data_IF_997634196333
#
_entry.id   IF_997634196333
#
_cell.length_a   1.000
_cell.length_b   1.000
_cell.length_c   1.000
_cell.angle_alpha   90.00
_cell.angle_beta   90.00
_cell.angle_gamma   90.00
#
_symmetry.space_group_name_H-M   'P 1'
#
loop_
_entity.id
_entity.type
_entity.pdbx_description
1 polymer ?
#
# COMPACT_ATOMS: atom_id res chain seq x y z
N UNK A 1 3.31 -4.21 1.23
CA UNK A 1 4.57 -5.23 1.21
C UNK A 1 5.16 -5.48 3.19
N UNK A 2 5.23 -4.17 3.22
CA UNK A 2 6.32 -4.41 5.07
C UNK A 2 4.83 -4.08 5.58
N UNK A 3 3.36 -3.72 5.35
CA UNK A 3 2.42 -3.95 6.21
C UNK A 3 2.42 -5.32 6.55
N UNK A 4 1.92 -6.13 5.22
CA UNK A 4 1.58 -7.83 5.02
C UNK A 4 2.88 -8.66 5.53
N UNK A 5 4.12 -8.22 5.95
CA UNK A 5 5.57 -9.04 6.68
C UNK A 5 4.84 -8.48 8.51
N UNK A 6 4.78 -7.30 8.22
CA UNK A 6 3.98 -6.90 9.98
C UNK A 6 2.87 -7.76 10.54
N UNK A 7 1.75 -7.87 9.72
CA UNK A 7 0.62 -8.20 9.86
C UNK A 7 0.54 -9.71 11.12
N UNK A 8 1.13 -10.45 10.71
CA UNK A 8 1.46 -11.80 11.85
C UNK A 8 1.79 -11.18 13.44
N UNK A 9 2.82 -10.60 12.94
CA UNK A 9 3.18 -10.20 14.67
C UNK A 9 2.33 -8.88 15.27
N UNK A 10 1.74 -8.10 14.69
CA UNK A 10 0.53 -7.92 15.47
C UNK A 10 -0.75 -8.44 15.73
N UNK A 11 -1.14 -9.90 15.23
CA UNK A 11 -1.91 -10.24 15.33
C UNK A 11 -1.77 -11.53 16.75
N UNK A 12 -0.21 -12.13 16.88
CA UNK A 12 0.14 -12.20 17.48
C UNK A 12 0.48 -11.75 19.18
N UNK A 13 0.77 -10.25 19.43
CA UNK A 13 0.13 -9.14 20.32
C UNK A 13 -1.81 -9.32 20.70
N UNK A 14 -2.27 -9.02 19.60
CA UNK A 14 -3.26 -9.14 20.21
C UNK A 14 -4.36 -10.80 20.20
N UNK A 15 -3.61 -11.85 19.96
CA UNK A 15 -3.63 -13.44 20.56
C UNK A 15 -3.49 -13.38 21.84
N UNK A 16 -2.22 -12.76 22.23
CA UNK A 16 -1.88 -12.68 23.80
C UNK A 16 -3.28 -12.05 24.66
N UNK A 17 -3.49 -10.52 24.09
CA UNK A 17 -5.19 -10.34 24.48
C UNK A 17 -5.99 -11.03 24.59
N UNK A 18 -6.00 -12.05 23.96
CA UNK A 18 -7.38 -13.11 23.51
C UNK A 18 -7.03 -14.03 24.54
N UNK A 19 -5.90 -14.66 24.77
CA UNK A 19 -5.65 -15.85 25.44
C UNK A 19 -6.60 -17.63 24.86
N UNK A 20 -6.40 -17.22 24.06
CA UNK A 20 -6.60 -18.22 23.05
C UNK A 20 -5.48 -19.35 22.06
N UNK A 21 -5.43 -20.28 22.53
CA UNK A 21 -4.51 -21.27 21.88
C UNK A 21 -4.57 -21.44 20.42
N UNK A 22 -5.88 -21.38 19.66
CA UNK A 22 -5.77 -21.52 18.43
C UNK A 22 -5.44 -20.25 18.16
N UNK A 23 -5.31 -19.09 18.14
CA UNK A 23 -4.73 -18.05 17.60
C UNK A 23 -3.15 -18.10 17.39
N UNK A 24 -2.82 -19.22 18.12
CA UNK A 24 -1.34 -18.96 18.11
C UNK A 24 -0.63 -20.16 16.82
N UNK A 25 -1.94 -21.22 17.03
CA UNK A 25 -1.65 -21.74 15.67
C UNK A 25 -1.99 -21.35 14.41
N UNK A 26 -3.02 -20.13 14.08
CA UNK A 26 -3.04 -19.79 13.21
C UNK A 26 -2.35 -18.91 12.69
N UNK A 27 -1.43 -18.04 13.62
CA UNK A 27 -0.18 -16.83 13.49
C UNK A 27 0.69 -17.37 13.00
N UNK A 28 1.00 -18.87 13.85
CA UNK A 28 2.33 -19.90 13.50
C UNK A 28 1.95 -19.77 11.78
N UNK A 29 1.09 -20.05 11.27
CA UNK A 29 0.31 -20.55 9.82
C UNK A 29 0.98 -19.33 8.98
N UNK A 30 -0.29 -17.89 9.49
CA UNK A 30 -0.16 -16.97 8.34
C UNK A 30 1.17 -16.27 8.29
N UNK A 31 2.15 -16.14 9.33
CA UNK A 31 3.98 -15.96 9.20
C UNK A 31 4.47 -16.94 8.30
N UNK A 32 4.20 -18.03 8.39
CA UNK A 32 5.11 -18.66 7.60
C UNK A 32 4.60 -18.62 6.19
N UNK A 33 3.49 -18.73 5.69
CA UNK A 33 2.87 -18.42 4.37
C UNK A 33 3.12 -16.74 4.28
N UNK A 34 2.56 -16.19 4.58
CA UNK A 34 3.55 -14.77 3.99
C UNK A 34 5.43 -14.31 3.89
N UNK A 35 5.51 -15.41 4.76
CA UNK A 35 7.62 -15.78 4.59
C UNK A 35 7.42 -16.54 3.11
N UNK A 36 7.00 -17.84 2.96
CA UNK A 36 6.52 -18.32 1.43
C UNK A 36 6.64 -17.48 0.77
N UNK A 37 5.40 -16.36 0.35
CA UNK A 37 5.04 -15.76 -0.48
C UNK A 37 6.11 -15.04 -0.66
N UNK A 38 6.65 -14.04 0.17
CA UNK A 38 7.98 -13.31 0.40
C UNK A 38 9.03 -13.81 -0.60
N UNK A 39 9.22 -15.06 -0.27
CA UNK A 39 10.09 -15.71 -0.52
C UNK A 39 10.05 -15.91 -2.08
N UNK A 40 8.72 -16.59 -2.37
CA UNK A 40 8.28 -16.80 -3.66
C UNK A 40 8.56 -15.28 -4.75
N UNK A 41 7.94 -14.44 -4.08
CA UNK A 41 8.35 -13.12 -4.73
C UNK A 41 9.37 -12.73 -5.58
N UNK A 42 10.53 -12.96 -4.48
CA UNK A 42 12.03 -12.78 -4.09
C UNK A 42 12.20 -13.70 -5.41
N UNK A 43 11.89 -14.93 -5.32
CA UNK A 43 12.31 -15.92 -5.91
C UNK A 43 12.18 -15.65 -7.71
N UNK A 44 10.62 -15.16 -7.97
CA UNK A 44 9.87 -14.83 -9.14
C UNK A 44 10.85 -13.51 -9.38
N UNK A 45 11.11 -12.83 -8.89
CA UNK A 45 12.05 -11.52 -9.63
C UNK A 45 12.94 -12.23 -9.94
N UNK A 46 13.92 -12.68 -9.23
CA UNK A 46 15.41 -13.25 -9.33
C UNK A 46 15.32 -14.26 -10.73
N UNK A 47 14.59 -14.92 -11.01
CA UNK A 47 14.28 -16.55 -11.99
C UNK A 47 13.11 -16.37 -12.83
N UNK A 48 13.05 -14.86 -13.97
CA UNK A 48 12.04 -14.77 -14.92
C UNK A 48 11.63 -15.90 -15.73
N UNK A 49 12.47 -17.35 -15.89
CA UNK A 49 12.42 -18.34 -16.96
C UNK A 49 11.46 -19.44 -16.13
N UNK A 50 11.62 -19.32 -14.70
CA UNK A 50 10.91 -20.45 -14.24
C UNK A 50 9.33 -20.08 -14.04
N UNK A 51 8.94 -18.39 -13.71
CA UNK A 51 7.84 -17.77 -13.82
C UNK A 51 7.16 -18.13 -15.71
N UNK A 52 8.07 -18.23 -16.12
CA UNK A 52 7.56 -18.37 -17.48
C UNK A 52 7.01 -19.87 -17.94
N UNK A 53 8.02 -21.10 -17.06
CA UNK A 53 7.79 -22.15 -17.19
C UNK A 53 6.61 -22.85 -16.48
N UNK A 54 6.15 -21.71 -15.43
CA UNK A 54 4.75 -22.40 -14.06
C UNK A 54 3.44 -21.56 -15.37
N UNK A 55 4.01 -20.52 -15.58
CA UNK A 55 2.77 -20.37 -16.97
C UNK A 55 2.44 -21.00 -17.46
N UNK A 56 3.48 -21.68 -18.78
CA UNK A 56 3.15 -22.32 -19.28
C UNK A 56 2.41 -23.93 -18.95
N UNK A 57 2.88 -24.44 -18.05
CA UNK A 57 2.67 -25.80 -17.33
C UNK A 57 1.18 -25.74 -17.00
N UNK A 58 0.88 -24.35 -16.07
CA UNK A 58 -0.56 -24.63 -16.02
C UNK A 58 -1.51 -23.73 -16.46
N UNK A 59 -1.01 -23.47 -17.75
CA UNK A 59 -1.64 -23.04 -19.15
C UNK A 59 -1.88 -24.45 -19.80
N UNK A 60 -1.08 -24.77 -20.46
CA UNK A 60 -1.23 -26.61 -20.87
C UNK A 60 -2.20 -27.53 -20.10
N UNK A 61 -2.15 -27.70 -19.01
CA UNK A 61 -2.77 -28.16 -17.70
C UNK A 61 -4.32 -27.93 -17.65
N UNK A 62 -4.80 -26.60 -18.11
CA UNK A 62 -6.02 -25.85 -18.59
C UNK A 62 -6.68 -25.76 -19.95
N UNK A 63 -5.94 -25.53 -20.65
CA UNK A 63 -6.15 -25.63 -22.36
C UNK A 63 -7.07 -26.78 -22.20
N UNK A 64 -6.69 -28.53 -21.99
CA UNK A 64 -8.02 -29.19 -22.54
C UNK A 64 -9.40 -28.91 -22.15
N UNK A 65 -9.51 -28.05 -21.19
CA UNK A 65 -10.63 -27.81 -20.63
C UNK A 65 -11.42 -26.54 -20.81
N UNK A 66 -10.95 -25.92 -22.00
CA UNK A 66 -11.14 -24.63 -23.11
C UNK A 66 -10.81 -24.93 -24.23
N UNK A 67 -11.90 -25.01 -25.09
CA UNK A 67 -11.80 -25.01 -26.69
C UNK A 67 -11.19 -24.64 -27.65
N UNK A 68 -11.39 -24.89 -29.19
CA UNK A 68 -9.73 -24.51 -30.05
C UNK A 68 -9.78 -23.29 -30.49
N UNK A 69 -10.96 -22.68 -29.93
CA UNK A 69 -11.18 -20.96 -30.44
C UNK A 69 -10.27 -20.29 -29.03
N UNK A 70 -10.30 -20.41 -27.79
CA UNK A 70 -9.61 -19.91 -27.19
C UNK A 70 -7.97 -20.46 -26.85
N UNK A 71 -7.58 -21.85 -27.41
CA UNK A 71 -6.27 -21.78 -27.33
C UNK A 71 -5.53 -20.81 -28.51
N UNK A 72 -5.75 -20.15 -29.67
CA UNK A 72 -5.23 -19.04 -30.02
C UNK A 72 -5.39 -17.66 -29.13
N UNK A 73 -6.52 -17.71 -28.76
CA UNK A 73 -6.38 -15.98 -27.30
C UNK A 73 -5.63 -16.60 -26.63
N UNK A 74 -5.54 -17.61 -25.82
CA UNK A 74 -4.43 -18.18 -24.96
C UNK A 74 -2.61 -18.08 -25.38
N UNK A 75 -2.36 -18.51 -26.57
CA UNK A 75 -1.31 -17.99 -27.05
C UNK A 75 -0.94 -16.87 -26.65
N UNK A 76 -1.71 -15.78 -27.36
CA UNK A 76 -1.95 -14.69 -27.55
C UNK A 76 -1.54 -13.64 -26.49
N UNK A 77 -2.69 -13.75 -25.12
CA UNK A 77 -1.55 -14.09 -23.98
C UNK A 77 -1.11 -14.22 -23.60
N UNK A 78 -0.15 -15.72 -23.41
CA UNK A 78 0.46 -16.37 -23.22
C UNK A 78 1.84 -15.22 -23.62
N UNK A 79 2.50 -14.91 -24.91
CA UNK A 79 3.31 -13.84 -25.29
C UNK A 79 2.72 -12.78 -24.87
N UNK A 80 1.99 -12.14 -24.95
CA UNK A 80 2.09 -10.93 -23.96
C UNK A 80 2.48 -11.12 -22.05
N UNK A 81 1.94 -11.92 -21.67
CA UNK A 81 2.55 -12.06 -20.38
C UNK A 81 4.30 -12.34 -20.33
N UNK A 82 4.57 -13.43 -21.11
CA UNK A 82 6.04 -13.60 -21.36
C UNK A 82 6.56 -12.17 -21.68
N UNK A 83 6.27 -10.99 -22.73
CA UNK A 83 6.95 -9.85 -22.37
C UNK A 83 6.75 -8.78 -21.43
N UNK A 84 5.78 -9.05 -21.01
CA UNK A 84 5.62 -8.12 -19.74
C UNK A 84 6.18 -8.75 -18.22
N UNK A 85 6.69 -10.27 -18.22
CA UNK A 85 7.35 -11.08 -17.20
C UNK A 85 8.95 -10.14 -17.43
N UNK A 86 9.40 -10.44 -18.80
CA UNK A 86 10.64 -9.70 -19.58
C UNK A 86 11.17 -7.97 -19.26
N UNK A 87 9.86 -7.20 -19.32
CA UNK A 87 9.79 -5.78 -19.25
C UNK A 87 9.89 -5.95 -17.85
N UNK A 88 9.23 -6.68 -17.13
CA UNK A 88 9.02 -6.08 -15.85
C UNK A 88 10.51 -7.04 -14.87
N UNK A 89 10.94 -7.92 -15.26
CA UNK A 89 12.35 -8.06 -15.03
C UNK A 89 13.62 -7.47 -15.25
N UNK A 90 13.64 -7.11 -16.46
CA UNK A 90 14.01 -5.76 -16.81
C UNK A 90 14.14 -4.38 -16.08
N UNK A 91 13.36 -4.28 -15.90
CA UNK A 91 12.74 -2.88 -14.90
C UNK A 91 13.45 -3.05 -13.33
N UNK A 92 12.89 -4.12 -12.56
CA UNK A 92 13.43 -4.57 -11.56
C UNK A 92 14.82 -4.95 -11.83
N UNK A 93 15.71 -5.22 -12.68
CA UNK A 93 16.94 -5.50 -12.70
C UNK A 93 17.65 -4.06 -12.72
N UNK A 94 16.86 -3.16 -13.63
CA UNK A 94 17.65 -1.59 -13.72
C UNK A 94 17.31 -1.04 -12.19
N UNK A 95 16.39 -1.08 -11.81
CA UNK A 95 16.09 -0.31 -10.93
C UNK A 95 16.83 -1.10 -9.09
N UNK A 96 17.19 -2.21 -8.86
CA UNK A 96 18.13 -3.05 -8.44
C UNK A 96 19.78 -3.18 -8.57
N UNK A 97 20.23 -2.70 -9.91
CA UNK A 97 21.60 -2.79 -10.24
C UNK A 97 22.05 -0.93 -10.55
N UNK A 98 21.28 -0.21 -11.26
CA UNK A 98 22.13 1.03 -11.56
C UNK A 98 21.25 2.02 -10.21
N UNK A 99 19.65 2.11 -9.62
CA UNK A 99 19.19 2.65 -9.24
C UNK A 99 19.34 2.23 -7.31
N UNK A 100 20.26 1.50 -7.44
CA UNK A 100 19.97 0.72 -6.07
C UNK A 100 20.28 2.18 -4.86
N UNK A 101 20.63 3.38 -5.29
CA UNK A 101 20.69 4.66 -3.86
C UNK A 101 18.89 5.17 -3.83
N UNK A 102 18.53 5.27 -5.23
CA UNK A 102 17.32 5.96 -5.39
C UNK A 102 16.15 4.57 -4.69
N UNK A 103 16.47 3.36 -4.59
CA UNK A 103 15.51 1.98 -4.17
C UNK A 103 16.04 2.08 -2.61
N UNK A 104 16.99 2.36 -2.13
CA UNK A 104 17.64 2.77 -0.77
C UNK A 104 16.90 3.72 -0.13
N UNK A 105 17.32 4.86 -0.79
CA UNK A 105 16.24 6.20 -0.32
C UNK A 105 14.60 5.90 -0.31
N UNK A 106 14.00 4.71 -1.28
CA UNK A 106 12.91 4.87 -1.17
C UNK A 106 12.02 4.04 -0.13
N UNK A 107 12.96 2.63 0.25
CA UNK A 107 12.74 2.16 1.37
C UNK A 107 12.89 2.80 2.71
N UNK A 108 13.91 3.73 2.74
CA UNK A 108 14.25 4.87 4.20
C UNK A 108 13.09 5.79 4.16
N UNK A 109 12.74 6.03 3.39
CA UNK A 109 11.36 6.75 3.48
C UNK A 109 10.19 6.25 3.88
N UNK A 110 9.92 5.31 3.15
CA UNK A 110 9.06 4.12 3.24
C UNK A 110 8.93 4.38 4.83
N UNK A 111 9.83 3.58 5.60
CA UNK A 111 10.42 3.56 6.87
C UNK A 111 9.86 4.20 7.84
N UNK A 112 10.42 5.46 7.23
CA UNK A 112 10.32 7.08 8.00
C UNK A 112 8.62 7.24 7.92
N UNK A 113 7.73 7.07 6.98
CA UNK A 113 6.51 6.97 6.53
C UNK A 113 5.71 6.39 7.44
N UNK A 114 5.70 5.15 7.60
CA UNK A 114 5.28 4.24 8.78
C UNK A 114 5.37 4.67 10.09
N UNK A 115 7.14 4.56 10.54
CA UNK A 115 7.60 5.44 11.96
C UNK A 115 6.68 6.70 12.36
N UNK A 116 6.30 7.28 11.30
CA UNK A 116 5.20 8.44 11.65
C UNK A 116 3.99 8.64 12.10
N UNK A 117 3.35 7.84 10.84
CA UNK A 117 2.23 7.44 10.80
C UNK A 117 1.77 6.52 12.50
N UNK A 118 2.89 5.89 13.26
CA UNK A 118 2.12 5.07 13.87
C UNK A 118 2.39 5.50 15.09
N UNK A 119 3.28 6.77 15.26
CA UNK A 119 3.54 7.72 16.12
C UNK A 119 2.26 8.30 16.08
N UNK A 120 1.71 8.79 15.38
CA UNK A 120 0.74 9.58 15.34
C UNK A 120 -0.13 9.11 16.89
N UNK A 121 -0.82 7.44 16.64
CA UNK A 121 -1.45 7.73 17.73
C UNK A 121 -1.04 7.80 19.28
N UNK A 122 -0.05 7.13 19.30
CA UNK A 122 0.98 6.92 20.71
C UNK A 122 0.70 8.52 21.13
N UNK A 123 1.01 9.52 19.90
CA UNK A 123 1.07 10.85 20.17
C UNK A 123 -0.06 11.72 21.03
N UNK A 124 -1.23 11.09 20.29
CA UNK A 124 -2.53 11.27 20.60
C UNK A 124 -3.38 11.07 21.97
N UNK A 125 -2.53 9.46 22.37
CA UNK A 125 -2.93 9.08 23.39
C UNK A 125 -1.83 9.54 25.01
N UNK A 126 -1.18 9.80 24.35
CA UNK A 126 0.12 10.55 25.12
C UNK A 126 -0.92 12.10 25.87
N UNK A 127 -1.39 12.59 24.43
CA UNK A 127 -1.75 13.94 24.84
C UNK A 127 -2.79 14.46 25.66
N UNK A 128 -3.83 12.57 25.49
CA UNK A 128 -5.09 12.71 26.40
C UNK A 128 -4.85 12.34 27.83
N UNK A 129 -3.57 12.19 27.94
CA UNK A 129 -3.04 11.77 29.35
C UNK A 129 -3.07 10.38 29.63
N UNK A 130 -3.01 9.61 28.69
CA UNK A 130 -2.80 8.14 28.92
C UNK A 130 -1.47 7.46 28.68
N UNK A 131 -1.14 6.47 29.25
CA UNK A 131 -0.01 5.97 28.77
C UNK A 131 0.01 4.30 28.16
N UNK A 132 -0.83 4.64 26.70
CA UNK A 132 -0.70 3.15 25.96
C UNK A 132 0.27 1.99 26.03
N UNK A 133 0.39 1.30 26.10
CA UNK A 133 1.07 0.21 25.96
C UNK A 133 1.72 0.17 24.62
N UNK A 134 3.00 0.84 23.70
CA UNK A 134 3.71 0.87 22.70
C UNK A 134 3.29 -0.32 21.65
N UNK A 135 3.42 -1.25 22.39
CA UNK A 135 3.19 -2.38 21.62
C UNK A 135 1.90 -3.00 21.18
N UNK A 136 0.87 -2.57 22.07
CA UNK A 136 -0.57 -2.59 21.54
C UNK A 136 -1.19 -1.86 20.48
N UNK A 137 -0.89 -0.87 20.78
CA UNK A 137 -0.88 0.55 20.07
C UNK A 137 -0.19 0.09 18.33
N UNK A 138 0.85 -0.18 18.32
CA UNK A 138 0.92 -0.56 17.13
C UNK A 138 0.54 -1.91 16.28
N UNK A 139 0.40 -3.04 17.34
CA UNK A 139 -0.52 -4.24 16.95
C UNK A 139 -2.24 -3.69 16.36
N UNK A 140 -2.35 -2.52 16.87
CA UNK A 140 -4.13 -2.05 16.69
C UNK A 140 -3.72 -1.62 15.03
N UNK A 141 -2.69 -0.81 15.04
CA UNK A 141 -2.79 0.01 13.93
C UNK A 141 -2.68 -0.59 12.65
N UNK A 142 -1.86 -1.67 12.89
CA UNK A 142 -1.26 -2.55 11.89
C UNK A 142 -2.49 -3.69 11.45
N UNK A 143 -3.75 -4.14 12.20
CA UNK A 143 -4.96 -4.59 11.68
C UNK A 143 -5.80 -3.74 11.29
N UNK A 144 -5.50 -2.41 11.69
CA UNK A 144 -6.65 -1.60 11.21
C UNK A 144 -5.76 -0.92 9.81
N UNK A 145 -5.11 -0.99 9.22
CA UNK A 145 -4.08 -0.62 8.17
C UNK A 145 -4.50 -1.61 7.09
N UNK A 146 -4.90 -3.34 7.24
CA UNK A 146 -5.31 -4.05 6.61
C UNK A 146 -6.93 -3.88 6.42
N UNK A 147 -7.27 -3.88 7.49
CA UNK A 147 -8.96 -3.79 6.96
C UNK A 147 -9.11 -2.44 6.15
N UNK A 148 -8.14 -1.06 5.99
CA UNK A 148 -8.35 -0.24 5.33
C UNK A 148 -7.74 -0.67 3.49
N UNK A 149 -6.83 -1.38 3.79
CA UNK A 149 -6.61 -1.87 2.39
C UNK A 149 -7.74 -2.60 1.30
N UNK A 150 -9.13 -2.58 1.56
CA UNK A 150 -10.28 -3.05 1.19
C UNK A 150 -11.00 -1.61 0.55
N UNK A 151 -10.80 -1.26 -0.81
CA UNK A 151 -11.40 -0.05 -1.01
C UNK A 151 -13.20 -0.60 -1.18
N UNK A 152 -13.47 -1.11 0.09
CA UNK A 152 -15.15 -0.97 0.12
C UNK A 152 -16.23 0.19 0.19
N UNK A 153 -15.63 1.44 0.50
CA UNK A 153 -16.41 3.23 0.46
C UNK A 153 -15.25 3.96 -0.10
N UNK A 154 -16.35 4.56 -1.17
CA UNK A 154 -15.77 5.87 -1.32
C UNK A 154 -15.39 6.38 0.22
N UNK A 155 -13.98 7.13 -0.17
CA UNK A 155 -13.45 8.09 0.71
C UNK A 155 -13.39 7.56 2.56
N UNK A 156 -13.72 6.05 2.45
CA UNK A 156 -13.06 5.29 3.44
C UNK A 156 -13.30 5.77 4.60
N UNK A 157 -14.26 6.21 4.70
CA UNK A 157 -14.66 7.10 6.31
C UNK A 157 -15.11 6.10 7.18
N UNK A 158 -16.25 5.42 6.84
CA UNK A 158 -17.52 4.51 7.42
C UNK A 158 -16.77 3.20 7.86
N UNK A 159 -16.17 2.67 7.50
CA UNK A 159 -15.05 0.90 7.95
C UNK A 159 -13.64 1.84 8.78
N UNK A 160 -13.67 3.07 8.32
CA UNK A 160 -12.25 3.41 8.84
C UNK A 160 -12.49 3.85 10.46
N UNK A 161 -13.35 4.70 10.86
CA UNK A 161 -14.29 5.09 11.95
C UNK A 161 -15.03 3.74 13.10
N UNK A 162 -15.23 3.07 12.20
CA UNK A 162 -15.95 1.79 12.85
C UNK A 162 -14.87 0.70 13.17
N UNK A 163 -14.16 0.55 12.22
CA UNK A 163 -12.70 -0.11 12.41
C UNK A 163 -12.04 -0.22 13.47
N UNK A 164 -11.73 1.33 13.57
CA UNK A 164 -10.66 2.14 14.52
C UNK A 164 -11.26 1.95 15.98
N UNK A 165 -12.78 2.56 15.98
CA UNK A 165 -13.23 2.35 17.16
C UNK A 165 -13.31 1.17 17.65
N UNK A 166 -13.92 0.05 16.82
CA UNK A 166 -13.64 -1.31 17.45
C UNK A 166 -12.20 -2.00 17.77
N UNK A 167 -11.23 -1.59 16.97
CA UNK A 167 -9.89 -2.19 17.54
C UNK A 167 -8.96 -1.46 18.72
N UNK A 168 -9.85 0.11 18.49
CA UNK A 168 -8.81 1.06 19.86
C UNK A 168 -9.75 1.18 20.98
N UNK A 169 -11.07 0.72 21.18
CA UNK A 169 -11.37 -0.13 22.64
C UNK A 169 -11.39 -1.30 23.40
N UNK A 170 -10.45 -1.96 22.77
CA UNK A 170 -9.67 -3.25 23.36
C UNK A 170 -8.38 -2.52 24.30
N UNK A 171 -8.05 -1.16 24.31
CA UNK A 171 -7.26 -0.69 25.15
C UNK A 171 -7.18 0.45 25.63
N UNK A 172 -8.72 1.27 24.80
CA UNK A 172 -8.88 2.91 25.42
C UNK A 172 -10.14 2.95 25.99
N UNK A 173 -10.21 3.28 26.74
CA UNK A 173 -11.80 3.88 27.51
C UNK A 173 -12.84 4.73 26.62
N UNK A 174 -13.87 3.82 26.76
CA UNK A 174 -15.37 4.39 26.14
C UNK A 174 -15.24 6.23 25.99
N UNK A 175 -14.79 6.71 27.40
CA UNK A 175 -15.34 8.14 27.49
C UNK A 175 -14.08 8.77 26.27
N UNK A 176 -12.79 8.44 26.33
CA UNK A 176 -12.27 8.74 25.19
C UNK A 176 -11.83 8.34 24.03
N UNK A 177 -12.37 6.92 23.67
CA UNK A 177 -12.21 6.42 22.49
C UNK A 177 -12.69 7.34 21.36
N UNK A 178 -13.93 7.97 21.21
CA UNK A 178 -14.55 8.70 20.22
C UNK A 178 -13.50 9.94 19.91
N UNK A 179 -13.49 11.02 20.93
CA UNK A 179 -12.09 11.55 20.71
C UNK A 179 -10.89 11.34 19.76
N UNK A 180 -10.41 9.79 20.36
CA UNK A 180 -8.93 9.42 19.90
C UNK A 180 -9.24 9.30 18.72
N UNK A 181 -10.52 8.40 18.33
CA UNK A 181 -10.70 8.04 16.44
C UNK A 181 -11.00 9.51 15.75
N UNK A 182 -11.54 10.22 16.29
CA UNK A 182 -11.75 11.34 15.55
C UNK A 182 -10.15 12.10 15.10
N UNK A 183 -9.57 12.85 16.40
CA UNK A 183 -8.02 13.43 16.15
C UNK A 183 -7.19 12.72 15.40
N UNK A 184 -7.10 11.53 15.35
CA UNK A 184 -6.88 10.25 14.74
C UNK A 184 -6.99 10.45 13.06
N UNK A 185 -8.00 10.62 12.84
CA UNK A 185 -8.41 10.78 11.48
C UNK A 185 -8.08 11.97 11.10
N UNK A 186 -8.58 13.04 11.71
CA UNK A 186 -7.85 14.81 11.23
C UNK A 186 -6.66 15.00 10.95
N UNK A 187 -6.04 14.21 11.89
CA UNK A 187 -4.52 14.52 11.68
C UNK A 187 -3.88 13.12 10.42
N UNK A 188 -4.26 12.00 10.16
CA UNK A 188 -3.84 10.78 9.12
C UNK A 188 -4.23 11.68 7.76
N UNK A 189 -5.63 11.49 7.92
CA UNK A 189 -6.29 12.00 6.82
C UNK A 189 -6.54 13.26 6.46
N UNK A 190 -7.34 14.21 7.10
CA UNK A 190 -7.63 15.54 6.96
C UNK A 190 -6.36 16.55 6.85
N UNK A 191 -5.30 16.48 7.69
CA UNK A 191 -4.20 16.86 7.41
C UNK A 191 -3.11 16.88 6.08
N UNK A 192 -3.11 15.30 5.84
CA UNK A 192 -2.67 14.86 4.22
C UNK A 192 -3.47 15.20 3.03
N UNK A 193 -4.32 15.39 3.48
CA UNK A 193 -5.48 15.85 2.21
C UNK A 193 -5.82 17.06 2.11
N UNK A 194 -5.82 18.00 3.00
CA UNK A 194 -5.10 19.16 2.73
C UNK A 194 -4.02 19.82 2.43
N UNK A 195 -3.07 19.55 2.64
CA UNK A 195 -1.36 19.41 2.13
C UNK A 195 -0.67 19.03 0.21
N UNK A 196 -1.67 17.70 0.64
CA UNK A 196 -1.88 17.17 -0.75
C UNK A 196 -3.02 18.34 -1.66
N UNK A 197 -3.83 18.53 -1.29
CA UNK A 197 -4.75 19.55 -2.19
C UNK A 197 -4.14 20.98 -2.28
N UNK A 198 -3.24 21.38 -1.51
CA UNK A 198 -2.35 22.54 -1.56
C UNK A 198 -1.46 22.41 -2.49
N UNK A 199 -0.76 21.39 -2.61
CA UNK A 199 -0.19 20.92 -3.36
C UNK A 199 0.29 20.94 -5.03
N UNK A 200 -1.67 19.95 -5.54
CA UNK A 200 -2.56 20.16 -6.29
C UNK A 200 -2.40 21.64 -6.79
N UNK A 201 -3.44 22.69 -6.15
CA UNK A 201 -3.04 23.82 -6.28
C UNK A 201 -1.99 24.60 -6.96
N UNK A 202 -0.89 24.46 -6.16
CA UNK A 202 -0.11 25.31 -6.25
C UNK A 202 0.61 24.24 -7.99
N UNK A 203 0.71 23.07 -8.73
CA UNK A 203 1.14 22.87 -9.36
C UNK A 203 0.00 22.97 -11.11
N UNK A 204 -1.55 23.03 -10.13
CA UNK A 204 -2.20 23.29 -11.70
C UNK A 204 -2.14 25.43 -11.69
N UNK A 205 -1.67 25.79 -10.61
CA UNK A 205 -1.35 27.22 -10.65
C UNK A 205 -0.22 27.61 -11.80
N UNK A 206 1.00 26.57 -11.66
CA UNK A 206 2.08 26.66 -12.42
C UNK A 206 2.14 26.16 -13.70
N UNK A 207 1.10 25.56 -13.74
CA UNK A 207 0.92 24.30 -15.30
C UNK A 207 0.10 25.52 -16.22
N UNK A 208 -0.53 25.98 -15.50
CA UNK A 208 -1.37 27.49 -15.98
C UNK A 208 -0.73 28.47 -16.81
N UNK A 209 0.29 28.75 -15.40
CA UNK A 209 1.09 29.83 -15.52
C UNK A 209 2.00 29.45 -16.80
N UNK A 210 2.66 28.26 -17.15
CA UNK A 210 3.89 27.64 -18.13
C UNK A 210 2.72 27.99 -19.51
N UNK A 211 1.19 27.39 -19.38
CA UNK A 211 0.80 27.61 -20.55
C UNK A 211 -0.02 28.53 -21.03
N UNK A 212 0.18 29.93 -20.20
CA UNK A 212 -0.22 31.03 -20.57
C UNK A 212 1.11 32.03 -20.93
N UNK A 213 2.33 31.70 -20.61
CA UNK A 213 3.77 31.86 -21.23
C UNK A 213 3.69 31.30 -22.99
N UNK A 214 3.51 30.14 -22.54
CA UNK A 214 3.81 29.76 -23.79
C UNK A 214 2.86 30.00 -24.80
N UNK A 215 1.25 30.13 -24.54
CA UNK A 215 0.35 30.56 -25.41
C UNK A 215 0.77 32.60 -25.64
N UNK A 216 1.34 33.29 -25.28
CA UNK A 216 1.53 34.33 -25.70
C UNK A 216 2.71 34.53 -26.32
N UNK A 217 3.65 33.25 -26.41
CA UNK A 217 4.79 33.72 -26.90
C UNK A 217 4.00 33.11 -28.78
N UNK A 218 3.16 32.27 -29.26
CA UNK A 218 2.84 31.99 -30.17
C UNK A 218 2.05 32.94 -31.03
N UNK A 219 1.21 33.69 -30.41
CA UNK A 219 0.75 34.86 -31.16
C UNK A 219 1.23 35.85 -31.81
N UNK A 220 1.03 35.77 -33.35
CA UNK A 220 1.77 36.72 -34.16
C UNK A 220 1.68 37.70 -34.14
N UNK A 221 2.08 38.73 -33.67
CA UNK A 221 1.77 40.48 -34.23
C UNK A 221 2.08 40.80 -35.60
N UNK A 222 0.55 40.38 -36.05
CA UNK A 222 0.12 40.84 -37.37
C UNK A 222 -1.01 41.37 -37.03
N UNK A 223 -0.61 43.18 -36.67
CA UNK A 223 -1.15 44.20 -36.80
C UNK A 223 -1.01 44.42 -38.08
N UNK A 224 -1.59 44.73 -38.85
CA UNK A 224 -1.86 45.86 -40.23
C UNK A 224 -1.12 47.62 -39.89
N UNK A 225 -0.08 47.55 -40.14
CA UNK A 225 0.47 49.16 -40.89
C UNK A 225 0.74 48.73 -42.67
N UNK A 226 -1.18 49.58 -42.84
CA UNK A 226 -0.79 49.99 -44.04
C UNK A 226 -0.68 51.00 -44.15
#
# INVERSE_FOLDING_TARGET
>A
MLIFLCLPFALYFLGDILSDYKFDAAFLTANFLAFIILVLFIYGVWKPEKVKHITHKLTGRFAPHFGKKTDTAISHLMEQIDTEIDHFHDSVRVFLSEGKKGLLWGILYTIIFWIVDFSLLILILLGLSRTPSVTTAFAAQIILAVIMIIPATPGASGIAELGAASIFSLFVDSSILGITVLAWRALTYHMNLLAGGLVSLKIVKDMNLIKKLIGDTVEPQNKNSA
#
